data_IF_153231487437
#
_entry.id   IF_153231487437
#
_cell.length_a   1.000
_cell.length_b   1.000
_cell.length_c   1.000
_cell.angle_alpha   90.00
_cell.angle_beta   90.00
_cell.angle_gamma   90.00
#
_symmetry.space_group_name_H-M   'P 1'
#
loop_
_entity.id
_entity.type
_entity.pdbx_description
1 polymer ?
#
# COMPACT_ATOMS: atom_id res chain seq x y z
N UNK A 1 0.07 -14.86 -14.56
CA UNK A 1 -0.23 -13.17 -14.89
C UNK A 1 -1.34 -13.09 -13.78
N UNK A 2 -0.77 -12.52 -12.66
CA UNK A 2 -1.83 -11.78 -11.99
C UNK A 2 -2.35 -10.54 -12.24
N UNK A 3 -3.26 -10.14 -12.64
CA UNK A 3 -3.39 -8.47 -12.91
C UNK A 3 -3.84 -8.17 -11.08
N UNK A 4 -2.52 -7.29 -11.25
CA UNK A 4 -2.47 -6.59 -10.09
C UNK A 4 -2.84 -5.14 -10.20
N UNK A 5 -4.80 -5.46 -9.54
CA UNK A 5 -5.28 -4.50 -9.72
C UNK A 5 -4.95 -3.70 -8.16
N UNK A 6 -4.37 -2.24 -8.56
CA UNK A 6 -4.49 -1.18 -7.80
C UNK A 6 -6.06 -1.21 -7.24
N UNK A 7 -6.31 -1.55 -5.76
CA UNK A 7 -7.68 -1.26 -4.99
C UNK A 7 -8.19 -0.12 -5.70
N UNK A 8 -8.15 0.32 -6.25
CA UNK A 8 -9.09 1.71 -7.06
C UNK A 8 -10.49 0.80 -7.44
N UNK A 9 -11.32 1.31 -6.00
CA UNK A 9 -13.00 0.82 -5.81
C UNK A 9 -13.46 2.43 -6.74
N UNK A 10 -14.38 2.21 -7.90
CA UNK A 10 -15.23 3.19 -8.18
C UNK A 10 -15.98 3.31 -7.11
N UNK A 11 -16.28 4.33 -6.33
CA UNK A 11 -17.00 4.49 -5.56
C UNK A 11 -18.75 4.95 -6.13
N UNK A 12 -18.58 5.83 -6.77
CA UNK A 12 -19.58 6.55 -7.74
C UNK A 12 -19.33 7.13 -8.96
N UNK A 13 -20.36 7.62 -9.75
CA UNK A 13 -20.16 8.02 -11.06
C UNK A 13 -21.34 8.44 -11.66
N UNK A 14 -21.37 9.80 -11.89
CA UNK A 14 -22.28 10.59 -12.33
C UNK A 14 -22.28 11.25 -13.91
N UNK A 15 -23.43 11.31 -14.49
CA UNK A 15 -23.84 11.52 -15.82
C UNK A 15 -24.74 12.62 -16.15
N UNK A 16 -24.55 13.73 -16.87
CA UNK A 16 -25.16 14.92 -16.72
C UNK A 16 -26.51 14.64 -17.71
N UNK A 17 -26.52 13.40 -18.24
CA UNK A 17 -27.87 13.23 -19.19
C UNK A 17 -28.14 14.05 -20.56
N UNK A 18 -27.01 14.80 -20.99
CA UNK A 18 -27.03 15.32 -22.60
C UNK A 18 -26.26 14.32 -23.32
N UNK A 19 -26.69 14.11 -24.72
CA UNK A 19 -26.16 13.51 -25.62
C UNK A 19 -26.27 15.00 -26.60
N UNK A 20 -24.55 15.51 -27.02
CA UNK A 20 -24.42 16.89 -27.86
C UNK A 20 -23.43 17.39 -27.88
N UNK A 21 -23.00 17.73 -28.30
CA UNK A 21 -21.14 18.51 -28.95
C UNK A 21 -20.73 19.27 -28.12
N UNK A 22 -21.40 20.13 -27.04
CA UNK A 22 -20.68 21.25 -26.21
C UNK A 22 -20.33 20.78 -24.55
N UNK A 23 -21.54 19.67 -24.25
CA UNK A 23 -21.00 19.88 -22.15
C UNK A 23 -21.23 18.06 -21.48
N UNK A 24 -20.57 17.41 -22.06
CA UNK A 24 -20.53 16.17 -21.84
C UNK A 24 -20.16 16.66 -20.31
N UNK A 25 -19.77 16.71 -19.58
CA UNK A 25 -19.39 16.06 -17.70
C UNK A 25 -19.89 14.83 -17.08
N UNK A 26 -18.49 13.90 -17.15
CA UNK A 26 -18.45 13.13 -16.61
C UNK A 26 -18.10 13.24 -15.31
N UNK A 27 -18.23 12.55 -14.26
CA UNK A 27 -17.50 12.44 -12.73
C UNK A 27 -17.32 11.35 -12.65
N UNK A 28 -15.98 11.12 -11.47
CA UNK A 28 -15.92 9.83 -10.94
C UNK A 28 -15.37 10.15 -9.83
N UNK A 29 -15.97 9.33 -8.80
CA UNK A 29 -14.82 9.39 -7.31
C UNK A 29 -14.73 7.60 -7.36
N UNK A 30 -12.94 7.86 -6.78
CA UNK A 30 -12.84 6.78 -6.27
C UNK A 30 -12.19 6.17 -5.62
N UNK A 31 -11.77 5.75 -4.54
CA UNK A 31 -11.04 5.22 -3.73
C UNK A 31 -9.52 4.18 -3.76
N UNK A 32 -8.74 4.55 -3.61
CA UNK A 32 -7.53 3.55 -3.81
C UNK A 32 -6.94 3.28 -2.10
N UNK A 33 -6.35 2.27 -2.02
CA UNK A 33 -5.68 1.29 -1.14
C UNK A 33 -4.56 0.77 -1.55
N UNK A 34 -3.84 1.55 -0.60
CA UNK A 34 -2.77 0.76 -0.93
C UNK A 34 -1.69 0.22 0.46
N UNK A 35 -0.87 -0.88 0.48
CA UNK A 35 -0.21 -1.61 0.84
C UNK A 35 1.11 -0.65 1.32
N UNK A 36 1.64 -0.43 2.38
CA UNK A 36 2.55 -0.18 2.64
C UNK A 36 3.77 -0.96 3.54
N UNK A 37 5.29 -0.84 3.38
CA UNK A 37 5.84 -1.69 3.83
C UNK A 37 6.80 -1.08 4.40
N UNK A 38 7.11 -0.40 6.28
CA UNK A 38 8.12 -0.33 6.46
C UNK A 38 9.25 -0.56 7.23
N UNK A 39 10.37 -0.49 6.39
CA UNK A 39 11.57 -0.85 7.21
C UNK A 39 12.74 -0.23 8.21
N UNK A 40 13.34 -0.48 9.15
CA UNK A 40 13.71 0.40 9.98
C UNK A 40 15.23 -0.78 9.92
N UNK A 41 16.31 0.07 9.41
CA UNK A 41 17.70 -0.72 9.83
C UNK A 41 18.84 0.04 10.61
N UNK A 42 19.80 -0.49 11.59
CA UNK A 42 20.04 0.49 12.69
C UNK A 42 19.31 0.48 13.97
N UNK A 43 20.04 0.97 14.89
CA UNK A 43 19.57 1.08 15.79
C UNK A 43 17.86 2.12 15.87
N UNK A 44 17.04 2.18 17.18
CA UNK A 44 16.40 2.97 17.13
C UNK A 44 16.27 4.80 16.90
N UNK A 45 17.59 5.12 17.52
CA UNK A 45 18.09 6.66 17.28
C UNK A 45 18.45 7.37 16.09
N UNK A 46 19.13 6.29 15.30
CA UNK A 46 20.13 6.44 13.95
C UNK A 46 19.54 5.72 13.12
N UNK A 47 18.93 4.72 13.32
CA UNK A 47 18.44 3.95 12.09
C UNK A 47 17.60 4.53 11.23
N UNK A 48 18.24 4.21 9.64
CA UNK A 48 17.49 4.55 8.67
C UNK A 48 16.48 3.60 8.14
N UNK A 49 15.37 4.51 8.26
CA UNK A 49 13.86 4.22 7.89
C UNK A 49 13.72 4.04 6.37
N UNK A 50 13.26 2.87 5.62
CA UNK A 50 12.84 2.17 4.77
C UNK A 50 11.75 2.04 3.91
N UNK A 51 10.71 2.90 3.29
CA UNK A 51 9.62 2.80 2.94
C UNK A 51 9.37 2.32 1.27
N UNK A 52 8.42 1.48 1.02
CA UNK A 52 8.03 0.63 0.10
C UNK A 52 6.42 1.20 0.03
N UNK A 53 5.93 0.75 -1.22
CA UNK A 53 4.34 0.74 -1.50
C UNK A 53 4.12 -0.33 -2.50
N UNK A 54 2.79 -1.07 -2.29
CA UNK A 54 2.19 -1.74 -2.82
C UNK A 54 0.42 -1.74 -3.39
N UNK A 55 0.50 -2.32 -4.17
CA UNK A 55 -0.95 -2.82 -4.93
C UNK A 55 -1.53 -3.48 -4.10
N UNK A 56 -1.05 -4.75 -3.56
CA UNK A 56 -1.40 -5.52 -3.08
C UNK A 56 -0.66 -6.20 -2.21
N UNK A 57 -1.68 -7.25 -1.24
CA UNK A 57 -1.27 -7.46 -0.29
C UNK A 57 -0.02 -8.16 -0.24
N UNK A 58 -0.27 -9.54 -1.20
CA UNK A 58 1.12 -10.52 -1.82
C UNK A 58 1.84 -10.01 -1.96
N UNK A 59 2.02 -8.33 -2.91
CA UNK A 59 3.07 -7.79 -3.36
C UNK A 59 3.75 -7.25 -2.18
N UNK A 60 3.01 -6.93 -1.23
CA UNK A 60 3.80 -6.29 0.43
C UNK A 60 4.44 -7.26 1.00
N UNK A 61 3.76 -8.47 1.75
CA UNK A 61 3.94 -10.07 1.77
C UNK A 61 5.23 -10.47 1.35
N UNK A 62 5.71 -10.44 -0.02
CA UNK A 62 6.75 -10.46 -0.85
C UNK A 62 7.85 -9.59 -0.34
N UNK A 63 7.61 -8.65 0.16
CA UNK A 63 8.85 -7.53 0.13
C UNK A 63 9.22 -7.77 1.68
N UNK A 64 8.18 -8.31 2.57
CA UNK A 64 8.54 -8.46 3.88
C UNK A 64 9.51 -9.96 4.09
N UNK A 65 9.09 -10.65 3.62
CA UNK A 65 9.69 -11.97 3.23
C UNK A 65 10.93 -11.67 2.68
N UNK A 66 11.24 -11.09 1.86
CA UNK A 66 12.38 -10.74 1.09
C UNK A 66 13.14 -9.93 2.44
N UNK A 67 12.85 -8.83 2.82
CA UNK A 67 13.58 -8.54 4.13
C UNK A 67 13.89 -9.42 5.15
N UNK A 68 12.96 -10.15 5.52
CA UNK A 68 13.47 -11.11 6.66
C UNK A 68 14.42 -12.21 5.92
N UNK A 69 14.59 -12.60 5.06
CA UNK A 69 15.47 -13.09 4.78
C UNK A 69 16.75 -12.84 4.41
N UNK A 70 17.20 -11.69 4.31
CA UNK A 70 17.90 -11.03 3.29
C UNK A 70 18.57 -10.43 4.65
N UNK A 71 18.56 -10.57 5.61
CA UNK A 71 19.31 -10.27 7.19
C UNK A 71 19.27 -11.55 7.72
N UNK A 72 20.70 -11.94 8.08
CA UNK A 72 21.04 -13.48 8.98
C UNK A 72 21.06 -13.65 10.42
N UNK A 73 20.01 -12.29 11.05
CA UNK A 73 19.65 -12.65 12.12
C UNK A 73 18.60 -13.76 12.33
N UNK A 74 18.16 -14.52 13.35
CA UNK A 74 16.88 -14.90 13.86
C UNK A 74 15.87 -13.98 14.54
N UNK A 75 14.90 -13.71 13.17
CA UNK A 75 13.57 -13.39 13.54
C UNK A 75 12.17 -13.87 14.19
N UNK A 76 12.03 -13.12 14.83
CA UNK A 76 10.71 -13.74 15.43
C UNK A 76 9.77 -13.08 15.83
N UNK A 77 8.61 -13.43 15.05
CA UNK A 77 7.46 -12.55 15.17
C UNK A 77 6.87 -12.23 16.59
N UNK A 78 6.81 -10.62 16.35
CA UNK A 78 5.93 -9.89 17.90
C UNK A 78 4.54 -10.10 17.91
N UNK A 79 3.97 -10.95 18.57
CA UNK A 79 1.76 -10.95 18.32
C UNK A 79 2.11 -10.13 19.36
N UNK A 80 1.06 -9.09 19.54
CA UNK A 80 0.49 -8.48 20.14
C UNK A 80 0.61 -6.78 20.25
N UNK A 81 -0.26 -6.20 21.61
CA UNK A 81 -0.25 -4.36 21.87
C UNK A 81 1.14 -3.92 21.68
N UNK A 82 2.30 -4.60 21.49
CA UNK A 82 3.96 -4.42 21.65
C UNK A 82 4.53 -4.34 20.51
N UNK A 83 3.64 -4.14 18.62
CA UNK A 83 4.18 -4.23 18.07
C UNK A 83 4.04 -2.51 18.15
N UNK A 84 5.13 -1.64 17.82
CA UNK A 84 5.34 -0.25 17.93
C UNK A 84 4.97 0.27 16.48
N UNK A 85 4.06 1.33 16.23
CA UNK A 85 3.34 1.82 14.65
C UNK A 85 4.37 2.07 14.46
N UNK A 86 4.55 2.02 12.53
CA UNK A 86 5.57 2.40 12.44
C UNK A 86 5.67 4.07 12.24
N UNK A 87 6.69 4.51 11.80
CA UNK A 87 6.54 6.01 12.00
C UNK A 87 5.54 6.50 10.62
N UNK A 88 5.37 7.52 11.07
CA UNK A 88 4.57 8.21 10.51
C UNK A 88 5.11 8.75 9.00
#
# INVERSE_FOLDING_TARGET
MYDGRVAKELVARWWNGVWGRLTRRDVWLAREVRWHVVARAGDSETGKVLRWEFDTEDEARSMVQRLVRADSGQWREQTGDAATQPPG
#
